data_IF_620166007024
#
_entry.id   IF_620166007024
#
_cell.length_a   1.000
_cell.length_b   1.000
_cell.length_c   1.000
_cell.angle_alpha   90.00
_cell.angle_beta   90.00
_cell.angle_gamma   90.00
#
_symmetry.space_group_name_H-M   'P 1'
#
loop_
_entity.id
_entity.type
_entity.pdbx_description
1 polymer ?
#
# COMPACT_ATOMS: atom_id res chain seq x y z
N UNK A 1 10.87 34.96 -29.40
CA UNK A 1 9.85 34.03 -29.71
C UNK A 1 9.21 34.42 -28.65
N UNK A 2 7.88 34.52 -28.32
CA UNK A 2 7.44 35.73 -27.10
C UNK A 2 6.84 34.36 -26.07
N UNK A 3 6.52 34.74 -24.85
CA UNK A 3 6.55 33.73 -23.57
C UNK A 3 4.85 32.88 -24.21
N UNK A 4 3.94 33.74 -24.66
CA UNK A 4 2.50 33.57 -25.24
C UNK A 4 3.11 32.56 -26.39
N UNK A 5 4.02 32.12 -27.26
CA UNK A 5 4.05 31.30 -28.42
C UNK A 5 4.99 30.16 -27.76
N UNK A 6 5.58 30.44 -26.59
CA UNK A 6 6.24 29.17 -26.22
C UNK A 6 5.37 28.46 -25.47
N UNK A 7 4.30 29.23 -24.61
CA UNK A 7 3.51 28.39 -23.66
C UNK A 7 2.14 27.45 -24.49
N UNK A 8 2.27 28.13 -25.48
CA UNK A 8 1.18 27.85 -27.00
C UNK A 8 1.63 26.01 -27.35
N UNK A 9 3.15 26.33 -26.97
CA UNK A 9 3.90 24.97 -28.29
C UNK A 9 4.18 24.16 -27.21
N UNK A 10 4.00 24.20 -25.90
CA UNK A 10 4.21 23.12 -25.18
C UNK A 10 5.92 23.35 -25.01
N UNK A 11 6.82 24.53 -25.33
CA UNK A 11 8.12 24.75 -25.27
C UNK A 11 8.94 24.70 -23.91
N UNK A 12 8.68 23.57 -23.22
CA UNK A 12 8.81 23.86 -21.56
C UNK A 12 10.38 23.93 -21.65
N UNK A 13 11.12 23.55 -22.15
CA UNK A 13 12.38 23.76 -22.65
C UNK A 13 12.86 25.19 -22.36
N UNK A 14 12.51 25.63 -23.30
CA UNK A 14 13.01 26.99 -23.46
C UNK A 14 12.42 27.82 -22.33
N UNK A 15 11.28 27.98 -21.93
CA UNK A 15 10.18 28.26 -20.70
C UNK A 15 11.29 28.59 -19.34
N UNK A 16 11.83 26.97 -19.57
CA UNK A 16 12.66 27.07 -18.19
C UNK A 16 13.70 27.50 -17.67
N UNK A 17 14.34 28.27 -19.10
CA UNK A 17 15.48 28.89 -19.30
C UNK A 17 15.37 30.46 -19.50
N UNK A 18 14.41 30.75 -19.00
CA UNK A 18 13.86 32.28 -18.99
C UNK A 18 14.19 32.94 -17.28
N UNK A 19 15.23 33.75 -17.43
CA UNK A 19 15.86 34.02 -16.32
C UNK A 19 15.01 35.83 -15.83
N UNK A 20 14.22 35.73 -15.72
CA UNK A 20 13.42 36.97 -15.26
C UNK A 20 12.49 36.16 -13.84
N UNK A 21 12.05 37.04 -12.81
CA UNK A 21 11.09 36.56 -11.89
C UNK A 21 9.51 36.30 -12.36
N UNK A 22 9.61 37.34 -13.26
CA UNK A 22 8.51 37.46 -13.91
C UNK A 22 7.88 36.45 -14.39
N UNK A 23 8.15 35.49 -14.68
CA UNK A 23 8.30 34.28 -15.83
C UNK A 23 8.23 32.99 -14.67
N UNK A 24 8.42 32.95 -13.36
CA UNK A 24 9.03 32.32 -12.53
C UNK A 24 7.63 31.16 -12.49
N UNK A 25 6.29 31.39 -12.66
CA UNK A 25 5.23 30.99 -12.69
C UNK A 25 5.10 29.73 -13.74
N UNK A 26 5.39 30.43 -15.00
CA UNK A 26 5.45 29.52 -16.03
C UNK A 26 6.82 28.46 -15.90
N UNK A 27 7.68 29.07 -15.11
CA UNK A 27 8.98 28.04 -15.32
C UNK A 27 8.64 26.57 -14.38
N UNK A 28 7.70 27.25 -13.52
CA UNK A 28 7.33 26.09 -12.61
C UNK A 28 6.74 25.20 -12.70
N UNK A 29 5.56 25.41 -13.98
CA UNK A 29 4.84 24.58 -15.11
C UNK A 29 5.64 23.73 -15.33
N UNK A 30 6.85 24.37 -16.13
CA UNK A 30 7.65 23.95 -17.16
C UNK A 30 8.66 22.95 -16.75
N UNK A 31 8.99 23.38 -15.35
CA UNK A 31 9.84 22.40 -14.42
C UNK A 31 8.79 20.65 -14.19
N UNK A 32 7.94 21.41 -13.83
CA UNK A 32 6.72 20.14 -13.44
C UNK A 32 6.56 19.29 -14.81
N UNK A 33 6.45 20.04 -15.68
CA UNK A 33 6.40 19.06 -17.19
C UNK A 33 7.24 18.61 -17.55
N UNK A 34 8.70 18.39 -16.91
CA UNK A 34 10.17 18.40 -17.19
C UNK A 34 10.15 16.82 -16.25
N UNK A 35 9.39 16.80 -15.63
CA UNK A 35 9.53 15.74 -14.23
C UNK A 35 10.58 16.02 -13.41
N UNK A 36 11.50 17.90 -13.32
CA UNK A 36 12.27 18.30 -12.38
C UNK A 36 11.46 18.81 -11.60
N UNK A 37 11.05 18.19 -10.65
CA UNK A 37 10.21 18.74 -9.18
C UNK A 37 10.93 19.24 -8.23
N UNK A 38 12.29 19.30 -7.86
CA UNK A 38 13.07 20.26 -6.72
C UNK A 38 13.27 21.44 -7.17
N UNK A 39 13.71 21.39 -9.01
CA UNK A 39 14.18 22.90 -9.69
C UNK A 39 12.81 23.44 -9.87
N UNK A 40 11.43 23.20 -9.81
CA UNK A 40 10.28 23.79 -9.69
C UNK A 40 9.79 24.00 -8.14
N UNK A 41 10.10 23.61 -7.01
CA UNK A 41 10.15 24.33 -5.66
C UNK A 41 11.14 25.59 -5.63
N UNK A 42 11.72 25.90 -6.12
CA UNK A 42 12.80 26.64 -6.38
C UNK A 42 12.66 27.98 -6.33
N UNK A 43 11.28 28.06 -7.82
CA UNK A 43 10.68 29.10 -8.51
C UNK A 43 9.11 29.28 -8.12
N UNK A 44 8.55 28.37 -7.38
CA UNK A 44 7.16 28.42 -6.52
C UNK A 44 6.97 28.91 -5.74
N UNK A 45 5.77 29.74 -5.71
CA UNK A 45 5.55 30.58 -4.65
C UNK A 45 4.81 29.82 -3.52
N UNK A 46 4.74 30.17 -2.14
CA UNK A 46 4.82 29.66 -0.97
C UNK A 46 3.68 29.05 -0.88
N UNK A 47 2.70 29.25 -1.21
CA UNK A 47 0.84 28.62 -1.37
C UNK A 47 0.63 27.72 -2.49
N UNK A 48 1.55 28.09 -3.44
CA UNK A 48 0.78 27.34 -4.64
C UNK A 48 0.38 26.33 -5.00
N UNK A 49 -0.24 26.39 -5.69
CA UNK A 49 -1.01 24.19 -5.93
C UNK A 49 0.45 23.82 -6.70
N UNK A 50 0.85 24.32 -7.58
CA UNK A 50 2.19 24.01 -8.66
C UNK A 50 3.00 23.19 -7.08
N UNK A 51 3.66 24.41 -6.21
CA UNK A 51 4.67 24.22 -5.08
C UNK A 51 3.82 22.98 -4.30
N UNK A 52 2.47 22.61 -3.97
CA UNK A 52 1.80 21.33 -3.56
C UNK A 52 1.94 19.82 -4.20
N UNK A 53 1.96 20.17 -5.75
CA UNK A 53 1.76 18.96 -6.60
C UNK A 53 3.64 18.72 -6.52
N UNK A 54 4.29 19.87 -6.46
CA UNK A 54 6.01 19.18 -6.52
C UNK A 54 6.33 18.54 -5.26
N UNK A 55 5.69 18.80 -4.62
CA UNK A 55 6.03 18.37 -3.33
C UNK A 55 5.19 16.68 -2.84
N UNK A 56 4.15 16.85 -3.67
CA UNK A 56 3.51 15.54 -3.87
C UNK A 56 4.32 14.62 -4.12
N UNK A 57 4.85 15.19 -5.75
CA UNK A 57 5.44 14.48 -6.64
C UNK A 57 6.90 13.59 -5.98
N UNK A 58 7.14 14.06 -5.15
CA UNK A 58 8.95 14.00 -4.22
C UNK A 58 8.55 13.44 -3.01
N UNK A 59 7.06 12.69 -2.84
CA UNK A 59 6.44 12.31 -1.47
C UNK A 59 6.42 13.22 -0.53
N UNK A 60 6.61 14.02 -0.08
CA UNK A 60 6.29 15.23 1.17
C UNK A 60 5.08 15.18 1.13
N UNK A 61 4.26 14.68 1.39
CA UNK A 61 2.89 14.50 1.43
C UNK A 61 2.57 14.92 2.49
N UNK A 62 3.00 15.02 3.55
CA UNK A 62 2.56 15.99 5.18
C UNK A 62 2.59 18.09 4.91
N UNK A 63 3.79 17.91 3.96
CA UNK A 63 4.13 19.35 3.67
C UNK A 63 3.43 19.64 2.46
N UNK A 64 2.62 19.24 1.86
CA UNK A 64 1.83 19.83 0.60
C UNK A 64 0.46 19.83 0.87
N UNK A 65 0.49 18.60 1.48
CA UNK A 65 -1.15 18.49 2.14
C UNK A 65 -1.39 20.13 3.63
N UNK A 66 -0.23 20.74 4.10
CA UNK A 66 -0.40 22.07 4.34
C UNK A 66 -0.82 23.16 3.53
N UNK A 67 -0.06 23.06 2.68
CA UNK A 67 -0.22 24.52 1.72
C UNK A 67 -1.98 24.04 0.43
N UNK A 68 -2.16 22.75 0.26
CA UNK A 68 -3.15 22.81 0.18
C UNK A 68 -4.98 22.87 0.60
N UNK A 69 -4.99 22.72 2.64
CA UNK A 69 -5.69 23.48 3.09
C UNK A 69 -5.97 24.84 3.00
N UNK A 70 -5.04 25.34 2.45
CA UNK A 70 -5.35 26.84 2.22
C UNK A 70 -5.89 26.97 0.72
N UNK A 71 -6.11 26.29 -0.36
CA UNK A 71 -6.54 26.56 -1.19
C UNK A 71 -7.58 25.82 -1.85
N UNK A 72 -9.37 26.11 -2.06
CA UNK A 72 -9.94 25.66 -2.16
C UNK A 72 -10.54 25.19 -3.37
N UNK A 73 -10.28 24.49 -4.67
CA UNK A 73 -10.52 24.20 -5.66
C UNK A 73 -10.93 22.48 -5.82
N UNK A 74 -11.14 22.43 -7.20
CA UNK A 74 -11.61 20.90 -7.14
C UNK A 74 -9.93 20.23 -7.40
N UNK A 75 -9.19 21.02 -8.20
CA UNK A 75 -7.87 19.91 -8.07
C UNK A 75 -7.21 19.70 -7.14
N UNK A 76 -7.29 20.83 -5.76
CA UNK A 76 -6.82 20.91 -4.70
C UNK A 76 -7.27 20.01 -3.40
N UNK A 77 -8.61 19.63 -3.72
CA UNK A 77 -9.60 18.35 -2.88
C UNK A 77 -9.12 17.10 -3.70
N UNK A 78 -8.40 17.03 -4.68
CA UNK A 78 -7.71 16.17 -5.89
C UNK A 78 -6.52 15.55 -5.53
N UNK A 79 -5.79 16.63 -4.80
CA UNK A 79 -4.42 16.16 -4.86
C UNK A 79 -4.57 16.01 -3.33
N UNK A 80 -5.15 16.56 -2.66
CA UNK A 80 -5.39 16.28 -1.21
C UNK A 80 -5.68 15.04 -0.87
N UNK A 81 -6.69 14.61 -1.11
CA UNK A 81 -7.11 12.98 -0.68
C UNK A 81 -6.44 12.11 -1.52
N UNK A 82 -5.85 12.43 -2.65
CA UNK A 82 -3.83 11.39 -2.99
C UNK A 82 -3.25 11.52 -2.03
N UNK A 83 -2.69 12.67 -1.25
CA UNK A 83 -1.89 12.93 -0.45
C UNK A 83 -2.31 11.63 0.78
N UNK A 84 -3.94 12.19 1.39
CA UNK A 84 -4.38 11.32 2.54
C UNK A 84 -4.04 10.15 2.16
N UNK A 85 -4.63 9.22 0.66
CA UNK A 85 -4.26 8.29 0.56
C UNK A 85 -3.32 7.58 0.95
N UNK A 86 -2.03 7.94 0.17
CA UNK A 86 -0.29 7.44 0.37
C UNK A 86 0.00 7.64 1.82
N UNK A 87 -0.68 8.71 2.61
CA UNK A 87 -0.44 8.53 4.25
C UNK A 87 -1.24 7.90 4.68
N UNK A 88 -1.91 6.65 4.27
CA UNK A 88 -3.16 5.82 4.79
C UNK A 88 -4.44 6.52 5.74
N UNK A 89 -4.74 7.21 5.16
CA UNK A 89 -6.18 8.27 5.96
C UNK A 89 -7.04 7.90 4.53
N UNK A 90 -7.73 6.60 4.14
CA UNK A 90 -8.31 6.11 3.03
C UNK A 90 -9.90 6.98 3.43
N UNK A 91 -10.46 6.49 4.45
CA UNK A 91 -11.62 6.92 4.76
C UNK A 91 -11.51 8.96 4.67
N UNK A 92 -10.36 9.64 5.09
CA UNK A 92 -10.59 10.70 5.08
C UNK A 92 -10.49 11.28 3.23
N UNK A 93 -9.58 10.66 3.08
CA UNK A 93 -9.22 10.88 1.54
C UNK A 93 -10.42 10.83 1.03
N UNK A 94 -11.43 9.46 0.69
CA UNK A 94 -12.70 9.25 0.20
C UNK A 94 -13.77 10.58 0.54
N UNK A 95 -13.90 10.97 1.68
CA UNK A 95 -14.55 11.79 2.21
C UNK A 95 -14.67 13.01 1.34
N UNK A 96 -13.12 13.70 1.41
CA UNK A 96 -12.67 14.93 0.44
C UNK A 96 -12.89 14.59 -0.91
N UNK A 97 -12.86 13.36 -1.38
CA UNK A 97 -12.97 13.53 -2.80
C UNK A 97 -14.51 13.25 -3.29
N UNK A 98 -15.16 12.98 -2.51
CA UNK A 98 -16.33 12.46 -2.66
C UNK A 98 -17.30 13.46 -2.89
N UNK A 99 -16.74 14.83 -2.42
CA UNK A 99 -17.07 15.74 -2.66
C UNK A 99 -16.82 16.91 -4.45
N UNK A 100 -15.88 15.76 -4.99
CA UNK A 100 -15.21 16.69 -6.03
C UNK A 100 -16.58 16.07 -7.52
N UNK A 101 -16.67 16.60 -8.14
CA UNK A 101 -17.81 16.02 -9.76
C UNK A 101 -17.08 14.63 -9.99
N UNK A 102 -17.96 13.79 -9.93
CA UNK A 102 -17.81 12.47 -10.60
C UNK A 102 -17.65 11.90 -12.10
N UNK A 103 -16.18 12.20 -12.28
CA UNK A 103 -16.23 11.33 -13.40
C UNK A 103 -15.74 9.62 -13.13
N UNK A 104 -15.19 9.05 -14.51
CA UNK A 104 -14.76 7.95 -14.39
C UNK A 104 -13.41 7.80 -13.45
N UNK A 105 -12.50 8.67 -13.86
CA UNK A 105 -11.19 8.37 -12.66
C UNK A 105 -11.56 8.86 -11.42
N UNK A 106 -12.43 9.60 -11.08
CA UNK A 106 -12.74 9.88 -9.44
C UNK A 106 -13.12 8.63 -9.11
N UNK A 107 -14.14 8.27 -9.62
CA UNK A 107 -14.88 6.70 -9.42
C UNK A 107 -14.00 5.65 -8.49
N UNK A 108 -13.07 5.49 -10.05
CA UNK A 108 -12.16 4.41 -9.77
C UNK A 108 -11.48 4.82 -8.52
N UNK A 109 -10.58 5.92 -8.43
CA UNK A 109 -9.95 6.21 -6.96
C UNK A 109 -10.88 6.27 -6.11
N UNK A 110 -12.26 6.59 -5.75
CA UNK A 110 -13.08 6.52 -4.69
C UNK A 110 -13.40 4.93 -4.23
N UNK A 111 -13.59 4.03 -5.63
CA UNK A 111 -13.40 2.69 -5.24
C UNK A 111 -11.83 2.04 -4.93
N UNK A 112 -11.05 2.79 -5.04
CA UNK A 112 -9.67 1.97 -4.20
C UNK A 112 -9.38 2.63 -2.99
N UNK A 113 -9.84 3.69 -2.66
CA UNK A 113 -10.31 4.11 -1.14
C UNK A 113 -11.23 3.77 -0.23
N UNK A 114 -12.47 3.46 -0.59
CA UNK A 114 -13.16 2.19 -0.34
C UNK A 114 -12.80 0.76 0.31
N UNK A 115 -12.40 0.47 -1.38
CA UNK A 115 -11.59 -0.96 -0.39
C UNK A 115 -10.62 -1.31 0.55
N UNK A 116 -9.59 -0.10 0.54
CA UNK A 116 -8.68 -0.35 1.42
C UNK A 116 -9.15 0.50 2.70
N UNK A 117 -9.88 1.52 2.97
CA UNK A 117 -10.77 1.69 4.03
C UNK A 117 -11.44 0.82 5.10
N UNK A 118 -11.87 -0.02 4.23
CA UNK A 118 -12.62 -1.37 4.76
C UNK A 118 -11.81 -2.50 5.17
N UNK A 119 -10.74 -2.82 3.91
CA UNK A 119 -9.72 -3.54 4.53
C UNK A 119 -8.84 -2.85 5.83
N UNK A 120 -8.88 -2.40 5.65
CA UNK A 120 -7.73 -1.44 7.11
C UNK A 120 -8.74 -1.67 8.39
N UNK A 121 -9.83 -1.82 8.32
CA UNK A 121 -10.78 -1.98 9.19
C UNK A 121 -10.99 -3.41 9.91
N UNK A 122 -10.80 -4.02 8.75
CA UNK A 122 -11.00 -5.43 9.24
C UNK A 122 -9.60 -6.17 9.70
N UNK A 123 -8.87 -5.75 9.08
CA UNK A 123 -7.52 -5.77 9.59
C UNK A 123 -6.66 -5.40 10.79
N UNK A 124 -7.42 -5.09 11.48
CA UNK A 124 -6.26 -4.33 12.62
C UNK A 124 -5.90 -5.33 13.21
N UNK A 125 -6.41 -6.28 13.64
CA UNK A 125 -5.69 -7.77 14.06
C UNK A 125 -5.61 -9.28 13.95
N UNK A 126 -6.55 -9.31 12.76
CA UNK A 126 -6.67 -10.87 12.24
C UNK A 126 -5.30 -11.32 11.32
N UNK A 127 -4.74 -10.46 10.64
CA UNK A 127 -3.84 -11.08 9.81
C UNK A 127 -2.52 -11.24 9.67
N UNK A 128 -1.52 -10.18 10.37
CA UNK A 128 0.05 -11.02 10.64
C UNK A 128 0.61 -11.02 9.03
N UNK A 129 -0.21 -11.12 8.48
CA UNK A 129 0.83 -10.78 6.50
C UNK A 129 1.51 -9.64 6.05
N UNK A 130 1.81 -9.54 5.43
CA UNK A 130 2.92 -8.24 4.99
C UNK A 130 1.59 -7.18 4.36
N UNK A 131 0.41 -7.11 4.20
CA UNK A 131 -0.64 -6.62 3.69
C UNK A 131 -1.67 -5.91 4.66
N UNK A 132 -1.11 -5.80 5.72
CA UNK A 132 -1.52 -5.38 6.80
C UNK A 132 -1.51 -3.93 6.52
N UNK A 133 -3.16 -3.24 6.58
CA UNK A 133 -3.49 -2.03 7.05
C UNK A 133 -3.28 -1.13 8.16
N UNK A 134 -3.05 -0.45 8.53
CA UNK A 134 -3.33 0.30 9.99
C UNK A 134 -4.48 1.12 9.66
N UNK A 135 -5.27 0.95 10.65
CA UNK A 135 -6.53 1.96 10.32
C UNK A 135 -5.91 3.26 11.08
N UNK A 136 -6.02 4.42 10.24
CA UNK A 136 -5.71 5.30 10.82
C UNK A 136 -6.64 6.70 11.30
N UNK A 137 -7.93 6.42 10.30
CA UNK A 137 -9.43 7.13 10.67
C UNK A 137 -10.50 6.52 10.78
N UNK A 138 -11.16 6.78 11.26
CA UNK A 138 -12.57 5.96 11.53
C UNK A 138 -13.29 5.82 10.49
N UNK A 139 -14.02 4.71 9.93
CA UNK A 139 -14.66 4.28 9.27
C UNK A 139 -15.78 5.02 8.88
N UNK A 140 -16.25 5.73 7.51
CA UNK A 140 -17.67 6.72 7.54
C UNK A 140 -18.55 5.51 6.41
N UNK A 141 -19.86 6.04 6.29
CA UNK A 141 -20.96 5.45 4.81
C UNK A 141 -20.06 5.68 3.90
N UNK A 142 -19.95 4.20 2.76
CA UNK A 142 -19.60 4.76 1.51
C UNK A 142 -20.77 4.63 0.46
N UNK A 143 -20.95 5.30 -0.47
CA UNK A 143 -21.84 5.16 -1.48
C UNK A 143 -21.64 3.73 -2.32
N UNK A 144 -22.37 3.01 -2.94
CA UNK A 144 -22.30 2.61 -3.64
C UNK A 144 -22.33 2.48 -5.71
N UNK A 145 -20.86 2.26 -5.53
CA UNK A 145 -20.20 3.07 -6.72
C UNK A 145 -20.73 1.75 -8.04
N UNK A 146 -21.28 0.51 -7.50
CA UNK A 146 -21.39 -0.08 -8.65
C UNK A 146 -22.31 0.01 -9.94
N UNK A 147 -23.42 1.07 -9.60
CA UNK A 147 -24.22 1.66 -10.72
C UNK A 147 -23.78 2.89 -11.36
N UNK A 148 -22.56 3.42 -11.27
CA UNK A 148 -21.85 4.06 -12.42
C UNK A 148 -21.45 3.58 -14.01
N UNK A 149 -21.86 3.83 -14.84
CA UNK A 149 -21.28 3.21 -16.14
C UNK A 149 -19.92 3.69 -16.44
N UNK A 150 -19.03 3.37 -16.36
CA UNK A 150 -17.63 3.36 -17.01
C UNK A 150 -17.53 3.42 -18.00
N UNK A 151 -16.90 4.80 -19.14
CA UNK A 151 -17.26 4.18 -20.26
C UNK A 151 -16.15 3.98 -21.03
N UNK A 152 -15.05 3.57 -20.35
CA UNK A 152 -13.39 3.79 -20.90
C UNK A 152 -13.42 1.76 -20.55
N UNK A 153 -13.09 1.21 -21.22
CA UNK A 153 -12.65 -0.66 -20.91
C UNK A 153 -11.05 -0.47 -19.40
N UNK A 154 -10.37 0.32 -19.90
CA UNK A 154 -9.12 0.13 -19.12
C UNK A 154 -9.77 0.82 -17.42
N UNK A 155 -10.36 1.65 -17.58
CA UNK A 155 -10.89 2.38 -15.63
C UNK A 155 -12.38 1.11 -15.51
N UNK A 156 -12.68 0.68 -16.07
CA UNK A 156 -13.62 -0.31 -16.07
C UNK A 156 -12.74 -1.75 -15.18
N UNK A 157 -11.54 -2.13 -16.05
CA UNK A 157 -10.63 -2.99 -15.40
C UNK A 157 -9.89 -2.45 -14.09
N UNK A 158 -9.59 -1.31 -14.29
CA UNK A 158 -8.97 -0.55 -12.28
C UNK A 158 -10.17 -1.02 -11.99
N UNK A 159 -11.53 -0.33 -12.17
CA UNK A 159 -12.33 -0.26 -11.04
C UNK A 159 -13.16 -1.83 -10.31
N UNK A 160 -13.14 -2.94 -11.11
CA UNK A 160 -13.31 -3.75 -11.21
C UNK A 160 -12.26 -4.81 -10.22
N UNK A 161 -11.03 -4.32 -10.07
CA UNK A 161 -10.09 -4.64 -9.92
C UNK A 161 -9.68 -3.92 -8.46
N UNK A 162 -10.03 -3.29 -8.18
CA UNK A 162 -10.08 -2.24 -6.65
C UNK A 162 -11.39 -2.93 -6.01
N UNK A 163 -12.27 -3.45 -6.88
CA UNK A 163 -13.64 -3.27 -6.08
C UNK A 163 -13.24 -4.81 -5.53
N UNK A 164 -12.70 -5.99 -5.75
CA UNK A 164 -12.22 -7.18 -5.77
C UNK A 164 -11.41 -7.05 -4.26
N UNK A 165 -10.97 -6.04 -3.71
CA UNK A 165 -10.90 -5.72 -2.52
C UNK A 165 -11.26 -5.23 -1.26
N UNK A 166 -12.70 -5.36 -1.51
CA UNK A 166 -13.57 -5.41 -0.74
C UNK A 166 -13.95 -6.95 -0.06
N UNK A 167 -13.94 -7.75 -0.31
CA UNK A 167 -13.92 -9.17 -0.12
C UNK A 167 -12.33 -10.02 -0.07
N UNK A 168 -11.18 -9.40 0.65
CA UNK A 168 -10.23 -9.53 0.37
C UNK A 168 -10.13 -10.15 2.16
N UNK A 169 -11.02 -9.68 2.33
CA UNK A 169 -11.17 -10.75 4.28
C UNK A 169 -11.05 -12.25 4.13
N UNK A 170 -11.93 -12.77 2.77
CA UNK A 170 -12.55 -14.07 2.41
C UNK A 170 -11.59 -14.28 1.16
N UNK A 171 -10.85 -15.58 1.55
CA UNK A 171 -10.39 -15.75 0.09
C UNK A 171 -11.32 -16.53 -0.97
N UNK A 172 -12.21 -17.47 -0.64
CA UNK A 172 -13.39 -18.40 -0.91
C UNK A 172 -14.09 -16.78 -2.34
N UNK A 173 -14.14 -16.09 -1.47
CA UNK A 173 -15.24 -14.85 -1.53
C UNK A 173 -14.46 -14.12 -2.50
N UNK A 174 -13.44 -13.72 -2.33
CA UNK A 174 -12.50 -13.39 -3.43
C UNK A 174 -11.90 -13.70 -4.55
N UNK A 175 -11.76 -14.94 -4.95
CA UNK A 175 -11.44 -15.60 -5.41
C UNK A 175 -12.74 -16.18 -6.52
N UNK A 176 -13.96 -16.41 -6.31
CA UNK A 176 -15.08 -16.65 -6.56
C UNK A 176 -15.12 -15.05 -7.18
N UNK A 177 -15.00 -13.89 -6.78
CA UNK A 177 -15.32 -12.62 -7.31
C UNK A 177 -14.52 -12.81 -8.97
N UNK A 178 -13.53 -12.72 -8.74
CA UNK A 178 -12.24 -12.92 -10.10
C UNK A 178 -12.94 -13.97 -10.70
N UNK A 179 -13.32 -14.97 -10.70
CA UNK A 179 -13.35 -16.08 -11.35
C UNK A 179 -14.75 -15.45 -12.37
N UNK A 180 -15.69 -14.86 -11.17
CA UNK A 180 -16.65 -14.13 -12.25
C UNK A 180 -16.58 -12.94 -13.47
N UNK A 181 -15.35 -12.13 -13.02
CA UNK A 181 -15.33 -11.25 -13.20
C UNK A 181 -14.37 -11.84 -14.83
N UNK A 182 -13.65 -13.00 -15.13
CA UNK A 182 -12.84 -13.26 -15.76
C UNK A 182 -14.04 -13.90 -16.72
N UNK A 183 -15.10 -14.18 -16.72
CA UNK A 183 -16.48 -14.55 -17.36
C UNK A 183 -16.80 -13.59 -18.41
N UNK A 184 -16.23 -12.17 -18.23
CA UNK A 184 -16.48 -11.53 -19.26
C UNK A 184 -15.15 -11.11 -19.80
N UNK A 185 -15.16 -11.04 -21.29
CA UNK A 185 -13.98 -11.33 -22.52
C UNK A 185 -13.20 -9.85 -22.40
N UNK A 186 -13.87 -8.51 -21.80
CA UNK A 186 -12.57 -7.31 -21.49
C UNK A 186 -11.95 -7.64 -20.51
N UNK A 187 -12.30 -8.58 -19.22
CA UNK A 187 -11.35 -9.07 -18.23
C UNK A 187 -10.01 -9.87 -18.19
N UNK A 188 -10.29 -10.75 -19.66
CA UNK A 188 -9.38 -11.64 -19.80
C UNK A 188 -7.97 -10.59 -20.31
N UNK A 189 -6.25 -11.00 -19.83
CA UNK A 189 -5.63 -10.58 -20.42
C UNK A 189 -5.26 -9.21 -19.62
N UNK A 190 -5.93 -9.10 -18.21
CA UNK A 190 -5.86 -8.08 -18.13
C UNK A 190 -5.48 -8.39 -16.35
N UNK A 191 -5.14 -7.15 -15.79
CA UNK A 191 -4.76 -6.99 -13.84
C UNK A 191 -5.47 -7.82 -13.23
N UNK A 192 -6.83 -8.19 -13.24
CA UNK A 192 -8.03 -8.97 -12.78
C UNK A 192 -7.61 -10.91 -13.31
N UNK A 193 -6.94 -11.01 -14.45
CA UNK A 193 -6.89 -11.81 -14.55
C UNK A 193 -5.34 -12.80 -13.94
N UNK A 194 -3.77 -11.92 -14.25
CA UNK A 194 -3.10 -11.94 -13.31
C UNK A 194 -3.28 -12.13 -11.79
N UNK A 195 -4.18 -11.34 -11.15
CA UNK A 195 -4.09 -11.17 -9.71
C UNK A 195 -4.74 -12.67 -9.48
N UNK A 196 -5.67 -13.47 -10.55
CA UNK A 196 -5.64 -14.92 -9.97
C UNK A 196 -4.97 -15.37 -10.47
N UNK A 197 -3.80 -15.51 -11.52
CA UNK A 197 -2.53 -16.11 -11.16
C UNK A 197 -1.84 -16.50 -10.49
N UNK A 198 -1.75 -15.53 -9.93
CA UNK A 198 -0.98 -14.80 -8.47
C UNK A 198 -1.24 -15.48 -7.59
N UNK A 199 -2.76 -15.70 -6.90
CA UNK A 199 -3.31 -16.29 -6.13
C UNK A 199 -2.86 -17.88 -5.87
N UNK A 200 -3.05 -18.28 -7.35
CA UNK A 200 -2.93 -19.43 -7.46
C UNK A 200 -1.39 -20.36 -8.05
N UNK A 201 -0.41 -19.57 -7.68
CA UNK A 201 1.28 -19.37 -7.83
C UNK A 201 1.32 -19.73 -9.63
N UNK A 202 0.74 -19.72 -10.44
CA UNK A 202 0.58 -19.51 -11.60
C UNK A 202 1.73 -18.57 -12.26
N UNK A 203 2.15 -18.69 -13.58
CA UNK A 203 3.32 -17.50 -14.06
C UNK A 203 2.08 -16.15 -14.31
N UNK A 204 2.47 -14.84 -13.99
CA UNK A 204 2.12 -13.74 -14.11
C UNK A 204 3.01 -12.61 -15.34
N UNK A 205 2.38 -12.34 -16.16
CA UNK A 205 3.05 -11.44 -16.81
C UNK A 205 3.26 -10.35 -16.44
N UNK A 206 4.44 -9.95 -16.30
CA UNK A 206 4.87 -8.84 -15.42
C UNK A 206 4.88 -7.30 -16.30
N UNK A 207 4.62 -7.12 -17.36
CA UNK A 207 4.48 -6.48 -18.16
C UNK A 207 2.99 -5.65 -18.42
N UNK A 208 2.15 -6.50 -18.08
CA UNK A 208 0.50 -5.83 -17.38
C UNK A 208 0.99 -5.16 -15.97
N UNK A 209 1.97 -5.44 -14.90
CA UNK A 209 1.89 -4.84 -14.20
C UNK A 209 2.87 -3.27 -13.78
N UNK A 210 2.30 -2.44 -13.13
CA UNK A 210 2.57 -1.86 -12.31
C UNK A 210 4.00 -2.30 -11.27
N UNK A 211 5.09 -1.13 -11.42
CA UNK A 211 5.96 -1.17 -10.68
C UNK A 211 5.63 -1.89 -8.91
N UNK A 212 4.86 -1.08 -8.19
CA UNK A 212 4.75 -2.05 -6.95
C UNK A 212 4.22 -3.77 -7.14
N UNK A 213 3.24 -3.51 -7.99
CA UNK A 213 2.68 -4.83 -8.27
C UNK A 213 3.66 -5.69 -8.60
N UNK A 214 4.67 -5.73 -9.73
CA UNK A 214 5.91 -6.37 -9.93
C UNK A 214 6.47 -6.61 -8.42
N UNK A 215 6.98 -5.29 -7.75
CA UNK A 215 7.60 -5.91 -6.94
C UNK A 215 7.09 -6.50 -5.56
N UNK A 216 5.85 -6.69 -5.21
CA UNK A 216 5.07 -7.37 -4.83
C UNK A 216 5.02 -9.14 -5.63
N UNK A 217 4.31 -9.43 -6.79
CA UNK A 217 4.92 -10.23 -7.30
C UNK A 217 6.32 -11.20 -6.96
N UNK A 218 6.74 -10.37 -7.30
CA UNK A 218 8.63 -11.21 -7.31
C UNK A 218 9.09 -11.81 -5.67
N UNK A 219 8.38 -10.87 -4.78
CA UNK A 219 8.44 -11.00 -3.08
C UNK A 219 7.84 -12.09 -3.07
N UNK A 220 6.21 -12.08 -3.67
CA UNK A 220 5.51 -13.25 -3.50
C UNK A 220 6.70 -14.89 -3.77
N UNK A 221 7.10 -14.69 -4.90
CA UNK A 221 7.82 -15.77 -5.27
C UNK A 221 9.42 -15.65 -4.91
N UNK A 222 9.80 -15.15 -3.47
CA UNK A 222 10.86 -15.20 -3.06
C UNK A 222 12.34 -14.60 -3.83
N UNK A 223 11.93 -13.78 -4.62
CA UNK A 223 13.18 -13.28 -5.65
C UNK A 223 13.42 -12.19 -4.82
N UNK A 224 12.73 -11.30 -4.25
CA UNK A 224 13.58 -10.13 -3.54
C UNK A 224 13.03 -10.44 -2.28
N UNK A 225 13.71 -10.11 -1.06
CA UNK A 225 13.92 -10.14 -0.14
C UNK A 225 13.09 -8.55 1.12
N UNK A 226 12.81 -7.63 0.25
CA UNK A 226 12.53 -6.68 0.56
C UNK A 226 11.44 -5.58 -0.56
N UNK A 227 10.30 -5.08 -0.13
CA UNK A 227 9.50 -4.60 -1.43
C UNK A 227 8.56 -2.95 -0.23
N UNK A 228 8.61 -2.14 -1.41
CA UNK A 228 8.13 -0.83 -1.28
C UNK A 228 6.62 -0.76 -0.37
N UNK A 229 5.73 -1.27 -1.29
CA UNK A 229 4.29 -0.92 -0.97
C UNK A 229 3.23 -2.07 -0.82
N UNK A 230 3.03 -2.82 -0.28
CA UNK A 230 2.23 -4.32 0.07
C UNK A 230 0.57 -3.90 0.14
N UNK A 231 0.03 -3.07 -1.11
CA UNK A 231 -1.23 -3.33 -0.92
C UNK A 231 -1.92 -3.55 -2.19
N UNK A 232 -1.22 -3.91 -3.44
CA UNK A 232 -2.01 -4.56 -5.06
C UNK A 232 -1.05 -5.89 -5.10
N UNK A 233 -1.78 -6.40 -5.41
CA UNK A 233 -1.37 -7.98 -5.76
C UNK A 233 -1.27 -8.77 -4.51
N UNK A 234 -2.23 -9.60 -4.33
CA UNK A 234 -2.46 -10.27 -3.26
C UNK A 234 -2.00 -12.08 -3.05
N UNK A 235 -1.48 -12.57 -2.73
CA UNK A 235 -1.50 -14.08 -2.91
C UNK A 235 -1.61 -14.88 -1.35
N UNK A 236 -1.71 -13.53 -0.04
CA UNK A 236 -1.57 -14.62 1.16
C UNK A 236 -2.77 -14.35 1.99
N UNK A 237 -3.44 -15.76 2.02
CA UNK A 237 -5.60 -15.93 2.53
C UNK A 237 -4.64 -16.27 4.05
N UNK A 238 -5.99 -16.48 4.78
CA UNK A 238 -5.71 -17.43 5.98
C UNK A 238 -6.48 -18.34 5.28
N UNK A 239 -5.60 -19.13 4.92
CA UNK A 239 -6.34 -20.73 4.45
C UNK A 239 -7.43 -21.21 5.59
N UNK A 240 -8.56 -21.59 4.50
CA UNK A 240 -9.89 -22.73 5.43
C UNK A 240 -9.64 -23.75 5.18
N UNK A 241 -8.44 -24.29 5.34
CA UNK A 241 -8.50 -26.35 5.33
C UNK A 241 -7.08 -26.15 5.50
N UNK A 242 -6.99 -27.58 6.21
CA UNK A 242 -6.18 -28.90 6.29
C UNK A 242 -4.87 -28.16 6.87
N UNK A 243 -4.33 -28.05 8.08
CA UNK A 243 -2.97 -27.69 8.68
C UNK A 243 -1.72 -27.22 7.16
N UNK A 244 -1.31 -28.45 6.77
CA UNK A 244 -0.24 -27.85 5.58
C UNK A 244 -1.03 -26.21 4.23
N UNK A 245 -2.22 -26.61 4.18
CA UNK A 245 -2.69 -25.26 3.71
C UNK A 245 -2.57 -23.86 4.45
N UNK A 246 -2.93 -24.02 5.93
CA UNK A 246 -3.15 -23.14 6.90
C UNK A 246 -1.37 -22.73 6.84
N UNK A 247 -0.29 -23.50 6.81
CA UNK A 247 1.14 -22.97 6.72
C UNK A 247 1.74 -22.16 5.17
N UNK A 248 1.01 -22.86 4.44
CA UNK A 248 1.25 -21.98 3.00
C UNK A 248 1.31 -20.42 3.05
N UNK A 249 -0.50 -20.41 2.87
CA UNK A 249 -0.90 -18.98 3.46
C UNK A 249 -0.51 -17.91 4.28
N UNK A 250 0.18 -18.41 5.52
CA UNK A 250 0.28 -17.03 6.58
C UNK A 250 1.46 -17.83 6.90
N UNK A 251 2.49 -18.63 6.76
CA UNK A 251 4.08 -18.43 6.92
C UNK A 251 4.91 -17.82 5.99
N UNK A 252 4.98 -16.77 6.30
CA UNK A 252 5.83 -15.88 5.66
C UNK A 252 7.24 -16.36 5.59
N UNK A 253 7.69 -16.64 4.04
CA UNK A 253 8.75 -17.17 3.69
C UNK A 253 10.03 -16.73 4.72
N UNK A 254 10.13 -15.26 5.18
CA UNK A 254 10.97 -15.80 6.51
C UNK A 254 10.89 -16.10 7.65
N UNK A 255 10.02 -16.64 8.37
CA UNK A 255 9.35 -17.35 8.98
C UNK A 255 10.39 -18.77 8.72
N UNK A 256 10.28 -19.86 7.52
CA UNK A 256 10.42 -20.76 7.00
C UNK A 256 12.38 -20.29 6.90
N UNK A 257 12.91 -19.50 6.22
CA UNK A 257 13.91 -19.01 6.38
C UNK A 257 14.87 -18.91 7.24
N UNK A 258 14.29 -18.24 8.53
CA UNK A 258 14.88 -17.93 10.09
C UNK A 258 14.98 -19.75 10.37
N UNK A 259 13.85 -20.58 10.79
CA UNK A 259 13.95 -21.93 11.38
C UNK A 259 14.78 -22.65 10.64
N UNK A 260 14.26 -22.69 9.02
CA UNK A 260 15.83 -23.64 8.60
C UNK A 260 16.95 -23.25 8.72
N UNK A 261 17.22 -21.87 8.58
CA UNK A 261 18.61 -21.42 9.62
C UNK A 261 18.97 -21.63 10.42
N UNK A 262 18.59 -22.26 11.48
CA UNK A 262 18.34 -21.91 12.99
C UNK A 262 18.55 -20.95 13.26
N UNK A 263 17.53 -20.04 13.00
CA UNK A 263 18.30 -18.57 13.51
C UNK A 263 19.54 -17.80 13.75
N UNK A 264 20.16 -18.40 12.40
CA UNK A 264 21.60 -17.47 11.73
C UNK A 264 21.57 -16.37 11.32
N UNK A 265 20.13 -15.72 10.68
CA UNK A 265 20.20 -14.92 10.08
C UNK A 265 19.46 -13.12 10.92
N UNK A 266 20.48 -12.52 10.45
CA UNK A 266 20.88 -11.17 10.79
C UNK A 266 19.31 -10.47 11.29
N UNK A 267 19.09 -10.42 11.78
CA UNK A 267 17.77 -9.69 12.78
C UNK A 267 17.41 -8.55 11.95
N UNK A 268 18.02 -7.47 12.07
CA UNK A 268 17.91 -6.65 11.02
C UNK A 268 17.83 -7.06 9.11
N UNK A 269 17.46 -7.93 8.86
CA UNK A 269 17.71 -8.23 7.62
C UNK A 269 15.90 -8.96 7.85
N UNK A 270 15.28 -9.18 8.64
CA UNK A 270 13.73 -9.64 8.98
C UNK A 270 12.89 -8.46 8.99
N UNK A 271 12.27 -8.00 8.42
CA UNK A 271 11.57 -7.14 7.65
C UNK A 271 10.03 -7.04 8.97
N UNK A 272 9.91 -5.52 9.35
CA UNK A 272 9.17 -5.19 10.53
C UNK A 272 8.01 -4.82 10.28
N UNK A 273 7.13 -5.42 8.92
CA UNK A 273 6.04 -5.49 8.59
C UNK A 273 4.79 -5.60 9.17
N UNK A 274 4.93 -6.71 10.06
CA UNK A 274 3.93 -7.31 10.64
C UNK A 274 3.96 -7.39 12.08
N UNK A 275 3.64 -7.40 13.37
CA UNK A 275 3.12 -8.11 14.75
C UNK A 275 4.27 -9.05 14.57
N UNK A 276 3.81 -10.06 13.33
CA UNK A 276 4.52 -11.80 13.17
C UNK A 276 6.26 -10.99 12.97
N UNK A 277 6.50 -10.63 12.04
CA UNK A 277 7.67 -10.23 12.07
C UNK A 277 8.69 -9.59 13.02
N UNK A 278 8.50 -8.84 13.61
CA UNK A 278 8.35 -7.99 14.90
C UNK A 278 8.61 -8.99 15.96
N UNK A 279 7.86 -10.17 15.90
CA UNK A 279 7.93 -11.57 16.91
C UNK A 279 9.06 -12.20 16.64
N UNK A 280 9.06 -12.30 15.21
CA UNK A 280 10.05 -13.76 14.72
C UNK A 280 11.53 -12.61 14.82
N UNK A 281 11.73 -11.27 14.81
CA UNK A 281 13.10 -10.45 15.21
C UNK A 281 13.26 -10.35 16.30
N UNK A 282 12.00 -10.51 17.27
CA UNK A 282 12.45 -10.52 18.92
C UNK A 282 13.40 -12.11 19.33
N UNK A 283 12.29 -12.89 18.36
CA UNK A 283 13.20 -14.64 19.29
C UNK A 283 14.15 -14.80 18.44
N UNK A 284 14.33 -13.90 16.97
CA UNK A 284 15.83 -14.55 16.79
C UNK A 284 17.07 -13.78 17.54
N UNK A 285 16.79 -12.34 17.68
CA UNK A 285 17.33 -11.83 18.74
C UNK A 285 17.90 -12.69 19.79
N UNK A 286 16.99 -12.91 20.63
CA UNK A 286 17.26 -13.57 22.16
C UNK A 286 17.71 -15.14 21.93
N UNK A 287 17.39 -16.03 20.71
CA UNK A 287 18.12 -17.17 20.59
C UNK A 287 19.53 -16.86 20.22
N UNK A 288 19.61 -16.07 19.13
CA UNK A 288 21.27 -15.32 19.23
C UNK A 288 22.33 -14.86 20.72
N UNK A 289 20.89 -15.00 21.75
CA UNK A 289 21.97 -14.32 23.40
C UNK A 289 21.66 -12.46 22.99
N UNK A 290 21.32 -11.61 21.92
CA UNK A 290 20.78 -10.45 22.24
C UNK A 290 19.73 -10.32 22.13
N UNK A 291 19.94 -8.98 23.04
CA UNK A 291 18.71 -8.39 23.67
C UNK A 291 17.79 -7.45 22.27
N UNK A 292 16.46 -7.49 22.76
CA UNK A 292 15.78 -7.14 21.76
C UNK A 292 15.98 -5.01 22.48
N UNK A 293 15.71 -3.92 21.33
CA UNK A 293 15.85 -2.74 21.77
C UNK A 293 14.41 -2.01 22.78
N UNK A 294 14.71 -1.51 23.58
CA UNK A 294 13.35 -1.17 24.15
C UNK A 294 11.88 -0.60 22.84
N UNK A 295 12.54 -0.02 22.02
CA UNK A 295 11.63 0.16 20.88
C UNK A 295 11.22 -0.30 20.21
N UNK A 296 11.83 -1.41 20.00
CA UNK A 296 10.67 -2.97 19.04
C UNK A 296 10.41 -3.50 20.40
N UNK A 297 10.47 -3.77 21.56
CA UNK A 297 9.56 -3.80 22.87
C UNK A 297 8.28 -3.32 22.93
N UNK A 298 8.33 -2.13 23.35
CA UNK A 298 7.12 -1.12 23.29
C UNK A 298 6.17 -1.47 22.35
N UNK A 299 6.90 -1.25 20.71
CA UNK A 299 6.04 -1.69 19.81
C UNK A 299 4.82 -3.06 19.89
N UNK A 300 5.14 -3.97 20.44
CA UNK A 300 4.92 -5.01 20.79
C UNK A 300 4.01 -5.18 22.10
N UNK A 301 4.23 -4.50 22.85
CA UNK A 301 3.28 -4.01 23.73
C UNK A 301 1.95 -3.59 23.90
N UNK A 302 1.98 -2.46 23.21
CA UNK A 302 1.07 -1.62 22.57
C UNK A 302 -0.41 -2.43 21.84
N UNK A 303 0.03 -3.68 21.47
CA UNK A 303 -1.07 -4.90 20.90
C UNK A 303 -2.05 -5.24 22.21
N UNK A 304 -3.05 -5.54 21.52
CA UNK A 304 -4.16 -6.33 22.07
C UNK A 304 -3.86 -7.64 22.53
N UNK A 305 -4.10 -7.75 23.85
CA UNK A 305 -3.42 -9.10 24.53
C UNK A 305 -3.56 -10.98 23.46
N UNK A 306 -4.92 -10.58 22.93
CA UNK A 306 -5.78 -12.01 22.32
C UNK A 306 -4.57 -12.04 21.34
N UNK A 307 -5.03 -11.09 20.32
CA UNK A 307 -3.87 -10.55 18.78
C UNK A 307 -2.53 -11.28 19.47
N UNK A 308 -2.27 -10.57 20.51
CA UNK A 308 -0.76 -10.47 20.67
C UNK A 308 -0.16 -12.76 20.94
N UNK A 309 -1.17 -13.14 21.87
CA UNK A 309 -1.40 -14.70 21.69
C UNK A 309 -1.58 -15.57 20.65
N UNK A 310 -2.47 -14.66 19.77
CA UNK A 310 -2.49 -16.15 18.33
C UNK A 310 -1.16 -15.78 17.47
N UNK A 311 -0.44 -14.51 17.51
CA UNK A 311 0.91 -14.53 16.73
C UNK A 311 1.65 -15.29 17.43
N UNK A 312 2.07 -15.47 18.45
CA UNK A 312 2.82 -16.11 19.59
C UNK A 312 2.69 -18.00 19.20
N UNK A 313 0.91 -18.35 18.92
CA UNK A 313 1.00 -19.74 18.92
C UNK A 313 1.38 -20.68 17.33
N UNK A 314 1.35 -19.02 16.08
CA UNK A 314 2.50 -19.21 15.23
C UNK A 314 3.66 -19.84 15.64
N UNK A 315 4.32 -19.50 15.75
CA UNK A 315 5.87 -19.91 16.10
C UNK A 315 5.71 -21.09 17.10
N UNK A 316 4.68 -22.02 17.67
CA UNK A 316 4.80 -23.24 17.72
C UNK A 316 3.45 -24.10 18.39
N UNK A 317 3.23 -25.20 17.36
CA UNK A 317 2.69 -26.34 18.41
C UNK A 317 3.94 -27.72 18.82
N UNK A 318 5.03 -27.64 17.79
CA UNK A 318 5.65 -29.00 17.66
C UNK A 318 7.31 -28.70 17.23
N UNK A 319 7.85 -27.41 17.04
CA UNK A 319 9.44 -26.74 16.87
C UNK A 319 10.19 -26.73 18.72
N UNK A 320 11.00 -26.80 18.22
CA UNK A 320 12.08 -26.91 19.43
C UNK A 320 12.81 -25.51 19.89
N UNK A 321 11.87 -24.59 20.04
CA UNK A 321 12.19 -23.62 20.82
C UNK A 321 11.87 -24.09 22.45
N UNK A 322 13.07 -23.82 22.98
CA UNK A 322 12.80 -24.11 24.47
C UNK A 322 11.57 -23.26 24.95
N UNK A 323 10.75 -24.15 25.88
CA UNK A 323 9.89 -24.05 26.57
C UNK A 323 9.93 -22.93 27.56
N UNK A 324 11.16 -22.58 28.22
CA UNK A 324 11.49 -21.31 29.03
C UNK A 324 11.69 -20.13 28.07
N UNK A 325 11.99 -20.14 26.98
CA UNK A 325 12.34 -19.17 26.38
C UNK A 325 10.63 -18.04 25.72
N UNK A 326 10.50 -19.23 25.18
CA UNK A 326 8.83 -18.74 24.77
C UNK A 326 8.23 -18.48 26.09
N UNK A 327 8.40 -18.93 27.49
CA UNK A 327 7.22 -18.51 28.26
C UNK A 327 8.07 -17.13 28.98
N UNK A 328 9.37 -16.79 29.03
CA UNK A 328 9.90 -15.43 28.90
C UNK A 328 9.29 -14.18 28.15
N UNK A 329 9.30 -14.66 26.95
CA UNK A 329 9.01 -14.02 25.83
C UNK A 329 7.12 -13.30 26.29
N UNK A 330 6.59 -14.54 26.56
CA UNK A 330 5.34 -14.16 26.04
C UNK A 330 4.61 -13.05 27.74
N UNK A 331 5.81 -13.68 28.71
CA UNK A 331 6.05 -12.94 30.45
C UNK A 331 6.39 -11.26 30.05
N UNK A 332 7.60 -11.42 29.10
CA UNK A 332 8.35 -9.68 28.94
C UNK A 332 7.04 -9.18 27.89
N UNK A 333 6.93 -9.28 26.78
CA UNK A 333 5.47 -9.04 25.85
C UNK A 333 4.59 -8.88 26.29
N UNK A 334 3.98 -9.50 27.54
CA UNK A 334 2.35 -9.59 27.97
C UNK A 334 2.11 -8.92 29.16
N UNK A 335 3.48 -8.78 29.89
CA UNK A 335 3.44 -7.89 31.48
C UNK A 335 4.17 -6.80 30.79
#
# INVERSE_FOLDING_TARGET
MNLHDLVKNDCHEEISRLEHPEFNQFRVVAYINLGKFEEALRYAEKDSFERAYALYKLKKYKKALRILKRIDTEGSKVLASQCLYYLGYYNTAYKILSEVKKDDDIVVNLQAMKGLAMLADKNQYAFGNKFQLRKRDELAQFEDLSRHDIKHTEGRVDFIFNLSFESLANEEEFVNFLYRQLEKPEMSGTIVEEQLKNIKGEEVNPDLLLRNQRETFEFNRGAIDKFSNPLHFQQNFQGLGNSESITRGNVSLWIERVYSSNFSIQAEKIPLLSPKMVLLRILTLCKSGSFPSQRLLRKAKEWPESPAKSYLCVFDPMASLSKEFYIRLSKDIMN
#
